data_IF_808265972409
#
_entry.id   IF_808265972409
#
_cell.length_a   1.000
_cell.length_b   1.000
_cell.length_c   1.000
_cell.angle_alpha   90.00
_cell.angle_beta   90.00
_cell.angle_gamma   90.00
#
_symmetry.space_group_name_H-M   'P 1'
#
loop_
_entity.id
_entity.type
_entity.pdbx_description
1 polymer ?
#
# COMPACT_ATOMS: atom_id res chain seq x y z
N UNK A 1 17.65 41.64 14.61
CA UNK A 1 17.69 42.81 14.16
C UNK A 1 17.21 42.21 12.64
N UNK A 2 16.47 43.52 11.69
CA UNK A 2 16.04 42.84 10.54
C UNK A 2 17.12 43.61 9.37
N UNK A 3 17.33 42.34 8.69
CA UNK A 3 18.13 42.19 7.09
C UNK A 3 17.36 41.63 6.28
N UNK A 4 17.17 41.91 5.04
CA UNK A 4 16.15 41.75 3.45
C UNK A 4 16.85 41.02 2.64
N UNK A 5 16.58 40.27 2.19
CA UNK A 5 16.92 39.63 0.98
C UNK A 5 16.46 40.86 -0.30
N UNK A 6 17.37 40.48 -1.24
CA UNK A 6 17.25 40.99 -2.28
C UNK A 6 18.31 39.95 -3.41
N UNK A 7 17.59 40.38 -4.66
CA UNK A 7 17.78 39.07 -5.92
C UNK A 7 19.09 38.76 -6.58
N UNK A 8 19.07 38.08 -7.52
CA UNK A 8 20.53 38.00 -8.07
C UNK A 8 21.65 37.53 -7.23
N UNK A 9 21.09 36.48 -6.41
CA UNK A 9 22.61 35.99 -6.09
C UNK A 9 23.47 35.07 -6.40
N UNK A 10 24.45 35.84 -7.21
CA UNK A 10 25.72 34.99 -7.88
C UNK A 10 26.85 35.68 -7.10
N UNK A 11 28.03 35.03 -6.05
CA UNK A 11 29.28 35.30 -5.60
C UNK A 11 30.47 34.44 -6.08
N UNK A 12 31.20 34.87 -6.83
CA UNK A 12 32.31 34.32 -7.46
C UNK A 12 33.75 34.67 -6.75
N UNK A 13 34.32 33.53 -6.85
CA UNK A 13 35.94 33.57 -6.61
C UNK A 13 36.63 33.80 -5.32
N UNK A 14 37.62 32.85 -5.23
CA UNK A 14 38.02 32.26 -4.08
C UNK A 14 39.50 31.28 -4.19
N UNK A 15 40.24 31.82 -5.69
CA UNK A 15 41.79 30.65 -5.67
C UNK A 15 42.25 30.33 -4.52
N UNK A 16 43.17 29.83 -4.24
CA UNK A 16 44.44 29.33 -4.02
C UNK A 16 45.46 28.24 -4.75
N UNK A 17 46.70 28.58 -5.02
CA UNK A 17 47.54 27.61 -5.22
C UNK A 17 48.23 26.63 -4.39
N UNK A 18 48.88 25.50 -4.65
CA UNK A 18 50.16 25.14 -4.04
C UNK A 18 50.70 23.98 -4.65
N UNK A 19 51.91 24.14 -5.39
CA UNK A 19 52.35 22.15 -5.50
C UNK A 19 53.27 22.18 -4.78
N UNK A 20 53.50 20.73 -4.74
CA UNK A 20 55.05 20.77 -4.69
C UNK A 20 55.35 19.40 -4.36
N UNK A 21 56.85 19.04 -5.64
CA UNK A 21 57.83 17.92 -5.63
C UNK A 21 57.61 16.58 -4.72
N UNK A 22 57.19 15.57 -4.85
CA UNK A 22 57.81 14.19 -5.55
C UNK A 22 59.05 13.93 -4.01
N UNK A 23 59.65 12.34 -4.58
CA UNK A 23 60.61 11.49 -3.91
C UNK A 23 60.56 11.06 -2.46
N UNK A 24 61.16 9.97 -2.46
CA UNK A 24 61.36 8.78 -2.97
C UNK A 24 61.80 7.16 -1.71
N UNK A 25 62.14 6.24 -2.85
CA UNK A 25 62.19 4.71 -2.03
C UNK A 25 61.72 4.37 -0.77
N UNK A 26 61.43 3.18 -0.82
CA UNK A 26 61.35 2.01 0.43
C UNK A 26 60.62 0.86 0.79
N UNK A 27 61.09 -0.66 0.70
CA UNK A 27 60.64 -1.57 0.54
C UNK A 27 59.96 -1.82 1.58
N UNK A 28 58.86 -2.58 2.27
CA UNK A 28 58.93 -3.70 3.04
C UNK A 28 57.39 -4.45 3.04
N UNK A 29 57.23 -6.01 2.97
CA UNK A 29 55.79 -6.53 2.54
C UNK A 29 55.29 -6.70 3.81
N UNK A 30 54.23 -6.49 4.19
CA UNK A 30 53.84 -7.78 5.19
C UNK A 30 52.04 -7.15 4.81
N UNK A 31 51.37 -8.68 4.81
CA UNK A 31 49.90 -8.63 4.69
C UNK A 31 48.68 -8.45 5.44
N UNK A 32 47.86 -7.19 5.36
CA UNK A 32 46.57 -7.20 6.51
C UNK A 32 45.31 -6.49 5.71
N UNK A 33 44.33 -7.18 6.33
CA UNK A 33 42.79 -6.60 5.46
C UNK A 33 42.71 -5.13 5.55
N UNK A 34 42.09 -4.92 4.74
CA UNK A 34 40.95 -3.91 4.67
C UNK A 34 41.03 -2.51 5.27
N UNK A 35 41.62 -1.27 4.70
CA UNK A 35 40.68 -0.20 5.24
C UNK A 35 40.51 0.92 3.78
N UNK A 36 38.54 0.97 4.00
CA UNK A 36 38.38 1.72 3.42
C UNK A 36 38.84 3.16 3.33
N UNK A 37 39.14 4.37 2.17
CA UNK A 37 39.39 5.35 2.55
C UNK A 37 38.57 6.35 3.32
N UNK A 38 38.22 7.04 4.53
CA UNK A 38 38.17 7.95 4.51
C UNK A 38 37.38 8.80 4.03
N UNK A 39 35.71 9.59 3.77
CA UNK A 39 35.35 10.39 3.18
C UNK A 39 34.93 11.32 4.17
N UNK A 40 35.03 12.74 3.97
CA UNK A 40 34.70 13.59 5.11
C UNK A 40 32.90 13.69 4.77
N UNK A 41 32.74 13.60 6.08
CA UNK A 41 30.65 13.49 6.74
C UNK A 41 30.32 15.13 6.83
N UNK A 42 30.12 15.65 5.99
CA UNK A 42 29.17 17.42 6.39
C UNK A 42 27.89 16.65 6.75
N UNK A 43 27.74 16.18 7.89
CA UNK A 43 26.35 15.77 8.52
C UNK A 43 25.76 16.60 8.71
N UNK A 44 24.98 17.43 7.54
CA UNK A 44 23.74 18.14 8.18
C UNK A 44 22.32 17.87 8.31
N UNK A 45 21.91 16.67 9.02
CA UNK A 45 21.18 16.51 10.01
C UNK A 45 19.85 16.06 9.48
N UNK A 46 19.87 14.64 8.84
CA UNK A 46 18.67 13.89 8.56
C UNK A 46 18.81 12.65 9.13
N UNK A 47 19.09 12.18 10.29
CA UNK A 47 19.62 10.92 10.91
C UNK A 47 18.26 9.86 10.99
N UNK A 48 17.80 9.93 9.55
CA UNK A 48 16.90 8.45 9.29
C UNK A 48 18.21 7.73 8.84
N UNK A 49 17.82 5.91 9.46
CA UNK A 49 18.42 4.95 9.30
C UNK A 49 18.24 4.45 7.61
N UNK A 50 18.72 4.05 6.71
CA UNK A 50 18.50 3.55 5.51
C UNK A 50 17.65 2.23 5.87
N UNK A 51 16.51 2.09 5.17
CA UNK A 51 15.46 1.40 5.90
C UNK A 51 15.69 -0.26 4.25
N UNK A 52 15.89 0.76 3.01
CA UNK A 52 15.94 -0.27 2.14
C UNK A 52 17.11 -0.11 1.05
N UNK A 53 18.53 -0.67 0.93
CA UNK A 53 18.87 -0.22 -0.62
C UNK A 53 18.66 -1.19 -1.60
N UNK A 54 19.36 -0.85 -2.70
CA UNK A 54 19.39 -1.35 -3.85
C UNK A 54 20.47 -1.04 -5.16
N UNK A 55 20.57 -1.32 -6.28
CA UNK A 55 21.13 -0.80 -7.18
C UNK A 55 21.03 -1.77 -8.46
N UNK A 56 20.97 -1.11 -9.80
CA UNK A 56 21.11 -1.78 -10.74
C UNK A 56 22.21 -1.39 -11.93
N UNK A 57 22.98 -2.35 -12.53
CA UNK A 57 24.27 -1.97 -13.63
C UNK A 57 23.28 -2.17 -15.17
N UNK A 58 23.70 -1.56 -15.90
CA UNK A 58 23.01 -1.74 -17.09
C UNK A 58 24.02 -1.02 -18.24
N UNK A 59 24.22 -2.17 -18.95
CA UNK A 59 25.15 -2.13 -20.39
C UNK A 59 24.09 -1.67 -21.33
N UNK A 60 24.63 -0.42 -22.05
CA UNK A 60 24.18 0.19 -22.96
C UNK A 60 24.95 0.11 -24.09
N UNK A 61 25.29 -0.37 -25.09
CA UNK A 61 25.84 -1.34 -25.85
C UNK A 61 25.09 -0.25 -27.44
N UNK A 62 25.80 0.32 -28.37
CA UNK A 62 26.03 0.79 -29.22
C UNK A 62 25.78 2.41 -29.14
N UNK A 63 26.33 2.98 -28.44
CA UNK A 63 25.82 4.37 -27.70
C UNK A 63 26.04 5.18 -28.57
N UNK A 64 27.25 5.31 -29.49
CA UNK A 64 27.27 5.99 -30.80
C UNK A 64 25.71 5.89 -31.75
N UNK A 65 25.09 4.90 -31.69
CA UNK A 65 23.91 5.07 -32.76
C UNK A 65 22.74 5.16 -32.13
N UNK A 66 22.47 5.85 -30.73
CA UNK A 66 21.35 6.10 -29.82
C UNK A 66 20.73 7.30 -30.58
N UNK A 67 19.45 6.80 -31.50
CA UNK A 67 18.52 8.07 -32.15
C UNK A 67 18.01 8.84 -30.94
N UNK A 68 16.99 8.67 -30.30
CA UNK A 68 16.62 8.67 -29.28
C UNK A 68 16.91 10.13 -28.32
N UNK A 69 16.28 11.12 -28.25
CA UNK A 69 16.43 11.73 -26.84
C UNK A 69 16.68 10.48 -25.50
N UNK A 70 16.25 10.18 -25.06
CA UNK A 70 16.02 8.82 -23.85
C UNK A 70 15.76 7.88 -24.46
N UNK A 71 16.70 6.84 -23.01
CA UNK A 71 16.09 5.43 -23.44
C UNK A 71 15.97 4.99 -21.73
N UNK A 72 15.85 3.72 -21.27
CA UNK A 72 15.70 3.40 -20.15
C UNK A 72 15.95 1.87 -20.12
N UNK A 73 16.73 1.61 -18.85
CA UNK A 73 16.94 0.19 -18.65
C UNK A 73 15.79 -0.62 -18.21
N UNK A 74 15.90 -1.93 -17.87
CA UNK A 74 14.90 -2.72 -17.36
C UNK A 74 14.55 -2.13 -15.88
N UNK A 75 13.62 -2.97 -15.41
CA UNK A 75 13.03 -2.14 -13.87
C UNK A 75 13.83 -3.65 -12.68
N UNK A 76 13.96 -2.33 -11.50
CA UNK A 76 14.64 -3.26 -10.48
C UNK A 76 13.94 -2.62 -9.27
N UNK A 77 13.36 -3.62 -8.31
CA UNK A 77 12.52 -3.52 -7.02
C UNK A 77 13.23 -3.31 -5.81
N UNK A 78 13.07 -2.42 -5.07
CA UNK A 78 13.60 -1.93 -4.10
C UNK A 78 12.50 -1.57 -2.59
N UNK A 79 12.48 -1.88 -1.82
CA UNK A 79 10.89 -2.01 -0.75
C UNK A 79 9.54 -2.50 -1.62
N UNK A 80 9.52 -2.42 -2.49
CA UNK A 80 8.19 -3.04 -3.43
C UNK A 80 8.22 -2.40 -4.21
N UNK A 81 8.58 -0.81 -4.34
CA UNK A 81 9.02 -0.01 -5.62
C UNK A 81 9.69 -0.30 -6.24
N UNK A 82 9.28 -0.70 -7.77
CA UNK A 82 9.84 -0.81 -9.18
C UNK A 82 10.98 0.69 -10.02
N UNK A 83 11.90 0.86 -9.52
CA UNK A 83 13.04 1.55 -10.45
C UNK A 83 13.26 1.50 -11.38
N UNK A 84 13.72 2.77 -12.35
CA UNK A 84 14.84 2.04 -13.45
C UNK A 84 15.97 3.23 -13.96
N UNK A 85 16.88 3.14 -14.22
CA UNK A 85 17.64 3.78 -15.06
C UNK A 85 17.06 4.78 -16.06
N UNK A 86 16.99 6.33 -16.50
CA UNK A 86 16.68 6.96 -17.45
C UNK A 86 17.83 7.67 -17.48
N UNK A 87 18.29 7.88 -19.06
CA UNK A 87 19.49 8.76 -19.83
C UNK A 87 18.98 9.19 -20.71
N UNK A 88 19.44 10.05 -20.72
CA UNK A 88 19.71 10.96 -22.02
C UNK A 88 21.04 11.20 -22.94
N UNK A 89 21.14 10.15 -23.65
CA UNK A 89 22.13 10.10 -24.24
C UNK A 89 23.00 11.28 -24.98
N UNK A 90 21.96 12.25 -25.37
CA UNK A 90 22.53 13.73 -25.86
C UNK A 90 22.63 14.81 -25.39
N UNK A 91 21.39 14.48 -24.04
CA UNK A 91 21.49 15.55 -22.86
C UNK A 91 19.84 15.72 -23.07
N UNK A 92 19.28 16.27 -21.35
CA UNK A 92 17.89 17.19 -21.46
C UNK A 92 17.96 18.50 -21.06
N UNK A 93 17.84 19.23 -22.02
CA UNK A 93 17.73 20.52 -22.12
C UNK A 93 19.30 21.30 -21.63
N UNK A 94 20.20 20.74 -21.72
CA UNK A 94 21.71 21.12 -21.17
C UNK A 94 22.42 20.25 -22.92
N UNK A 95 22.67 20.97 -23.70
CA UNK A 95 23.74 20.34 -24.70
C UNK A 95 25.29 20.14 -24.37
N UNK A 96 25.25 19.04 -25.47
CA UNK A 96 27.04 18.59 -24.92
C UNK A 96 27.50 17.90 -23.69
N UNK A 97 26.61 17.29 -22.57
CA UNK A 97 26.21 16.44 -21.71
C UNK A 97 25.12 15.52 -21.68
N UNK A 98 25.81 14.24 -20.69
CA UNK A 98 24.79 13.02 -21.16
C UNK A 98 24.32 13.66 -19.34
N UNK A 99 23.16 13.07 -19.57
CA UNK A 99 21.63 13.62 -18.48
C UNK A 99 21.76 12.10 -18.03
N UNK A 100 21.57 11.70 -16.83
CA UNK A 100 21.45 10.68 -15.95
C UNK A 100 20.23 10.85 -14.72
N UNK A 101 19.20 9.93 -14.69
CA UNK A 101 18.87 9.53 -13.40
C UNK A 101 18.04 8.37 -13.31
N UNK A 102 17.50 8.23 -12.40
CA UNK A 102 16.78 7.16 -11.87
C UNK A 102 14.92 7.74 -11.48
N UNK A 103 14.13 7.19 -12.47
CA UNK A 103 12.78 7.08 -12.18
C UNK A 103 12.37 5.97 -11.13
N UNK A 104 11.33 6.12 -11.05
CA UNK A 104 10.11 4.87 -10.53
C UNK A 104 9.34 4.89 -11.51
N UNK A 105 9.56 3.26 -11.82
CA UNK A 105 9.11 2.74 -12.96
C UNK A 105 8.09 3.18 -13.71
N UNK A 106 6.83 2.74 -12.49
CA UNK A 106 5.44 2.86 -12.78
C UNK A 106 4.18 3.21 -11.62
N UNK A 107 4.70 4.56 -11.89
CA UNK A 107 4.28 5.44 -10.69
C UNK A 107 2.89 5.48 -10.49
N UNK A 108 1.97 4.66 -11.38
CA UNK A 108 0.37 4.55 -11.49
C UNK A 108 0.15 3.85 -11.35
N UNK A 109 1.03 2.72 -10.61
CA UNK A 109 0.91 1.67 -9.91
C UNK A 109 0.90 2.02 -8.28
N UNK A 110 1.51 2.97 -7.75
CA UNK A 110 1.71 3.19 -6.39
C UNK A 110 0.30 4.03 -6.11
N UNK A 111 0.07 3.91 -4.63
CA UNK A 111 -1.24 4.66 -4.09
C UNK A 111 -1.21 6.33 -4.67
N UNK A 112 -2.01 6.71 -4.63
CA UNK A 112 -2.66 8.54 -4.79
C UNK A 112 -1.71 9.12 -3.73
N UNK A 113 -1.23 9.92 -4.22
CA UNK A 113 0.02 10.96 -2.96
C UNK A 113 1.22 10.04 -1.88
N UNK A 114 1.53 8.69 -2.98
CA UNK A 114 2.61 8.15 -2.61
C UNK A 114 4.02 9.36 -2.51
N UNK A 115 5.10 9.14 -1.55
CA UNK A 115 6.03 9.81 -1.25
C UNK A 115 7.08 9.05 -0.64
N UNK A 116 8.62 8.60 -1.63
CA UNK A 116 9.30 7.82 -1.35
C UNK A 116 10.62 8.84 -1.04
N UNK A 117 11.51 8.95 0.62
CA UNK A 117 11.96 9.77 0.64
C UNK A 117 13.43 8.86 0.65
N UNK A 118 14.07 9.59 -0.11
CA UNK A 118 15.45 8.56 -0.75
C UNK A 118 17.13 9.17 -1.29
N UNK A 119 17.84 8.82 -1.42
CA UNK A 119 19.25 9.03 -1.73
C UNK A 119 19.76 8.22 -3.18
N UNK A 120 20.27 9.01 -4.26
CA UNK A 120 20.23 8.11 -5.74
C UNK A 120 21.91 8.19 -5.23
N UNK A 121 22.80 7.89 -5.91
CA UNK A 121 23.88 7.67 -6.29
C UNK A 121 23.78 6.74 -7.82
N UNK A 122 24.13 7.65 -9.18
CA UNK A 122 24.25 7.45 -10.17
C UNK A 122 25.71 7.47 -10.85
N UNK A 123 26.24 6.30 -11.60
CA UNK A 123 27.79 6.32 -12.08
C UNK A 123 27.44 6.23 -13.53
N UNK A 124 28.58 6.39 -14.16
CA UNK A 124 29.25 5.81 -15.66
C UNK A 124 30.66 5.13 -15.03
N UNK A 125 30.50 3.52 -15.21
CA UNK A 125 31.44 3.29 -14.88
C UNK A 125 32.64 2.96 -15.44
N UNK A 126 34.00 3.36 -15.48
CA UNK A 126 35.14 3.07 -15.76
C UNK A 126 35.47 1.30 -15.95
N UNK A 127 35.82 1.42 -17.12
CA UNK A 127 35.58 -0.18 -17.69
C UNK A 127 36.77 -0.52 -18.25
N UNK A 128 38.56 0.12 -17.86
CA UNK A 128 39.68 -0.14 -17.33
C UNK A 128 39.92 -0.31 -16.07
N UNK A 129 39.90 1.07 -15.26
CA UNK A 129 39.83 1.14 -13.89
C UNK A 129 38.94 1.70 -13.18
N UNK A 130 38.22 1.20 -12.17
CA UNK A 130 36.75 1.21 -11.71
C UNK A 130 36.66 2.03 -10.90
N UNK A 131 37.69 2.51 -10.09
CA UNK A 131 38.32 3.44 -9.14
C UNK A 131 37.76 5.17 -9.85
N UNK A 132 38.19 4.90 -11.24
CA UNK A 132 37.75 6.33 -12.09
C UNK A 132 36.66 6.39 -12.70
N UNK A 133 35.50 5.77 -11.99
CA UNK A 133 34.36 5.85 -12.49
C UNK A 133 33.68 6.99 -12.29
N UNK A 134 32.55 7.47 -13.29
CA UNK A 134 32.57 9.36 -12.81
C UNK A 134 31.07 8.21 -12.07
N UNK A 135 31.29 9.12 -10.61
CA UNK A 135 30.16 8.88 -9.53
C UNK A 135 29.44 10.00 -9.23
N UNK A 136 28.27 10.06 -9.11
CA UNK A 136 28.03 11.03 -8.44
C UNK A 136 26.89 10.68 -7.22
N UNK A 137 26.66 11.12 -5.85
CA UNK A 137 25.62 11.37 -5.52
C UNK A 137 24.86 12.67 -5.12
N UNK A 138 23.38 12.44 -5.06
CA UNK A 138 22.33 13.71 -5.50
C UNK A 138 22.37 13.73 -3.82
N UNK A 139 21.86 15.13 -3.91
CA UNK A 139 20.84 15.65 -3.09
C UNK A 139 19.62 14.29 -2.18
N UNK A 140 19.26 14.54 -1.15
CA UNK A 140 18.39 13.71 -0.71
C UNK A 140 17.18 14.40 -1.41
N UNK A 141 16.03 13.62 -1.71
CA UNK A 141 14.48 13.88 -2.56
C UNK A 141 13.47 12.76 -2.09
N UNK A 142 12.46 13.73 -2.27
CA UNK A 142 11.25 13.27 -1.86
C UNK A 142 10.56 12.44 -3.48
N UNK A 143 10.53 11.30 -3.97
CA UNK A 143 9.79 11.31 -5.26
C UNK A 143 8.03 11.07 -4.88
N UNK A 144 7.31 11.47 -6.17
CA UNK A 144 5.92 11.08 -5.76
C UNK A 144 5.65 11.47 -7.08
N UNK A 145 4.34 11.38 -7.24
CA UNK A 145 3.75 10.97 -8.88
C UNK A 145 4.16 12.04 -9.83
N UNK A 146 4.10 13.66 -9.24
CA UNK A 146 4.67 14.79 -10.50
C UNK A 146 6.28 14.85 -10.62
N UNK A 147 6.67 14.20 -9.49
CA UNK A 147 8.24 14.16 -9.06
C UNK A 147 9.01 12.39 -9.39
N UNK A 148 8.35 12.05 -10.33
CA UNK A 148 8.91 10.70 -10.47
C UNK A 148 10.52 10.29 -10.72
N UNK A 149 11.36 11.16 -11.51
CA UNK A 149 12.29 10.84 -11.55
C UNK A 149 13.23 12.17 -10.72
N UNK A 150 14.49 11.70 -10.70
CA UNK A 150 16.12 12.55 -9.66
C UNK A 150 17.08 12.19 -10.25
N UNK A 151 18.19 13.14 -10.41
CA UNK A 151 19.03 12.63 -11.26
C UNK A 151 20.03 14.06 -11.72
N UNK A 152 20.41 14.23 -12.83
CA UNK A 152 21.63 15.21 -12.72
C UNK A 152 21.61 15.16 -14.79
N UNK A 153 21.06 16.56 -14.90
CA UNK A 153 20.87 17.35 -16.31
C UNK A 153 22.53 17.37 -16.95
N UNK A 154 23.55 17.82 -16.45
CA UNK A 154 24.82 17.23 -16.82
C UNK A 154 25.39 16.64 -15.70
N UNK A 155 25.31 15.38 -16.04
CA UNK A 155 26.26 14.19 -15.05
C UNK A 155 27.56 13.87 -15.84
N UNK A 156 28.17 14.07 -17.51
CA UNK A 156 29.23 14.10 -17.83
C UNK A 156 28.72 14.87 -18.55
N UNK A 157 30.07 15.54 -19.43
CA UNK A 157 30.47 16.26 -20.85
C UNK A 157 30.51 14.91 -22.05
N UNK A 158 29.83 14.85 -22.92
CA UNK A 158 30.02 14.13 -24.28
C UNK A 158 31.18 13.85 -24.53
N UNK A 159 31.94 15.35 -24.55
CA UNK A 159 33.20 14.98 -24.99
C UNK A 159 34.10 13.51 -23.88
N UNK A 160 34.10 13.89 -22.94
CA UNK A 160 34.78 13.05 -22.03
C UNK A 160 33.81 11.64 -21.89
N UNK A 161 32.99 11.31 -22.32
CA UNK A 161 32.08 9.86 -22.38
C UNK A 161 32.79 9.50 -23.68
N UNK A 162 33.09 9.89 -24.72
CA UNK A 162 33.12 9.49 -25.63
C UNK A 162 34.23 9.20 -26.64
N UNK A 163 35.46 9.81 -25.44
CA UNK A 163 36.85 9.89 -25.46
C UNK A 163 37.24 8.24 -25.06
N UNK A 164 37.85 7.39 -25.89
CA UNK A 164 37.90 5.81 -25.63
C UNK A 164 39.14 5.96 -24.59
N UNK A 165 40.22 6.90 -24.58
CA UNK A 165 41.39 6.93 -23.70
C UNK A 165 41.13 6.98 -21.95
N UNK A 166 39.66 6.95 -21.78
CA UNK A 166 39.05 7.61 -20.54
C UNK A 166 38.22 6.36 -19.94
N UNK A 167 38.56 5.02 -20.56
CA UNK A 167 37.33 4.08 -20.42
C UNK A 167 36.20 4.16 -20.16
N UNK A 168 35.59 5.38 -20.45
CA UNK A 168 33.72 5.26 -19.91
C UNK A 168 33.49 4.13 -20.94
N UNK A 169 33.67 4.60 -22.18
CA UNK A 169 33.11 4.31 -23.37
C UNK A 169 34.36 3.12 -24.05
N UNK A 170 34.01 1.75 -24.22
CA UNK A 170 34.58 0.45 -25.00
C UNK A 170 33.73 -0.21 -25.64
N UNK A 171 33.81 -0.30 -26.66
CA UNK A 171 33.80 -0.97 -27.57
C UNK A 171 31.94 -0.64 -27.89
N UNK A 172 32.07 0.60 -28.36
CA UNK A 172 30.83 0.97 -28.29
C UNK A 172 29.71 0.90 -27.02
N UNK A 173 29.98 0.48 -26.08
CA UNK A 173 29.41 0.63 -25.07
C UNK A 173 29.74 1.50 -23.63
N UNK A 174 28.39 1.81 -23.28
CA UNK A 174 28.66 2.51 -21.93
C UNK A 174 28.17 1.64 -20.67
N UNK A 175 28.85 1.24 -19.55
CA UNK A 175 28.46 0.83 -18.46
C UNK A 175 27.62 2.33 -17.14
N UNK A 176 26.16 2.11 -17.24
CA UNK A 176 25.91 2.92 -16.24
C UNK A 176 25.21 2.27 -14.95
N UNK A 177 25.42 2.65 -13.66
CA UNK A 177 24.85 2.27 -12.34
C UNK A 177 24.11 3.09 -11.35
N UNK A 178 23.05 2.77 -11.04
CA UNK A 178 22.28 3.74 -10.14
C UNK A 178 21.80 2.83 -8.61
N UNK A 179 22.19 3.15 -7.52
CA UNK A 179 21.54 2.87 -6.72
C UNK A 179 20.92 3.51 -6.15
N UNK A 180 19.61 3.15 -5.14
CA UNK A 180 18.92 4.12 -3.87
C UNK A 180 18.82 3.63 -2.85
N UNK A 181 18.97 4.60 -2.00
CA UNK A 181 19.14 4.33 -0.69
C UNK A 181 17.77 4.90 0.07
N UNK A 182 16.75 4.08 0.68
CA UNK A 182 15.28 4.50 0.83
C UNK A 182 15.43 4.60 2.80
N UNK A 183 15.02 6.03 2.84
CA UNK A 183 15.11 6.04 3.94
C UNK A 183 13.48 5.88 4.66
N UNK A 184 12.68 6.62 3.85
CA UNK A 184 11.16 6.58 4.67
C UNK A 184 10.13 6.53 3.21
N UNK A 185 9.17 5.45 3.62
CA UNK A 185 8.06 5.27 1.86
C UNK A 185 6.72 5.74 2.54
N UNK A 186 6.24 6.40 2.72
CA UNK A 186 5.37 7.29 3.14
C UNK A 186 3.70 6.45 1.51
N UNK A 187 3.42 5.71 1.66
CA UNK A 187 2.21 5.28 1.13
C UNK A 187 0.95 5.75 1.78
N UNK A 188 0.02 6.43 1.03
CA UNK A 188 -1.20 6.43 1.78
C UNK A 188 -1.38 5.37 1.29
N UNK A 189 -2.73 4.96 2.66
CA UNK A 189 -3.75 3.76 2.23
C UNK A 189 -5.32 4.72 1.16
N UNK A 190 -4.56 4.45 -0.15
CA UNK A 190 -5.39 4.45 -1.15
C UNK A 190 -5.93 3.14 -0.69
N UNK A 191 -7.57 2.92 -0.49
CA UNK A 191 -8.13 2.01 -0.94
C UNK A 191 -7.59 1.08 -2.43
N UNK A 192 -6.78 0.43 -1.82
CA UNK A 192 -6.46 -0.94 -3.78
C UNK A 192 -7.43 -1.46 -3.57
N UNK A 193 -8.17 -1.50 -4.84
CA UNK A 193 -9.42 -2.82 -5.21
C UNK A 193 -8.38 -3.71 -4.17
N UNK A 194 -9.18 -4.15 -3.20
CA UNK A 194 -7.96 -5.44 -2.39
C UNK A 194 -7.85 -6.80 -2.87
N UNK A 195 -6.94 -6.97 -3.57
CA UNK A 195 -6.92 -8.68 -4.19
C UNK A 195 -6.97 -9.80 -2.99
N UNK A 196 -7.23 -9.23 -1.57
CA UNK A 196 -7.94 -10.27 -0.37
C UNK A 196 -9.28 -10.61 -0.55
N UNK A 197 -10.07 -9.81 -1.32
CA UNK A 197 -11.37 -10.36 -1.91
C UNK A 197 -11.31 -11.55 -2.16
N UNK A 198 -10.27 -11.75 -3.57
CA UNK A 198 -10.10 -13.11 -4.04
C UNK A 198 -10.04 -14.46 -2.78
N UNK A 199 -9.44 -14.17 -1.39
CA UNK A 199 -9.44 -15.04 -0.89
C UNK A 199 -10.37 -14.88 0.34
N UNK A 200 -10.87 -13.62 0.42
CA UNK A 200 -12.36 -13.29 1.25
C UNK A 200 -13.54 -14.31 0.75
N UNK A 201 -13.89 -14.00 -0.37
CA UNK A 201 -15.09 -14.36 -1.54
C UNK A 201 -14.90 -16.00 -1.25
N UNK A 202 -13.45 -16.44 -1.48
CA UNK A 202 -13.45 -17.82 -1.45
C UNK A 202 -13.83 -18.51 -0.26
N UNK A 203 -13.41 -17.80 1.16
CA UNK A 203 -13.63 -18.11 2.48
C UNK A 203 -14.91 -17.98 2.56
N UNK A 204 -15.94 -17.04 2.04
CA UNK A 204 -16.90 -16.76 2.30
C UNK A 204 -17.97 -17.65 1.52
N UNK A 205 -17.58 -18.27 0.28
CA UNK A 205 -18.31 -19.52 -0.62
C UNK A 205 -18.20 -20.35 0.20
N UNK A 206 -16.77 -21.06 0.78
CA UNK A 206 -17.21 -22.20 1.60
C UNK A 206 -17.75 -22.44 2.66
N UNK A 207 -18.18 -21.21 3.34
CA UNK A 207 -18.84 -20.99 4.71
C UNK A 207 -20.33 -21.35 3.95
N UNK A 208 -20.76 -20.16 3.14
CA UNK A 208 -22.16 -20.54 2.71
C UNK A 208 -22.48 -21.89 2.31
N UNK A 209 -21.54 -22.54 2.15
CA UNK A 209 -21.43 -23.98 1.67
C UNK A 209 -21.98 -24.77 2.97
N UNK A 210 -21.14 -24.57 3.72
CA UNK A 210 -21.14 -25.16 4.97
C UNK A 210 -22.52 -24.91 6.19
N UNK A 211 -22.93 -23.73 5.93
CA UNK A 211 -24.44 -23.38 6.18
C UNK A 211 -25.72 -23.86 5.66
N UNK A 212 -25.33 -23.96 4.90
CA UNK A 212 -26.29 -24.86 3.49
C UNK A 212 -26.49 -26.35 4.23
N UNK A 213 -24.88 -27.13 3.98
CA UNK A 213 -24.80 -28.24 4.91
C UNK A 213 -25.40 -28.74 6.39
N UNK A 214 -25.13 -27.82 7.13
CA UNK A 214 -24.99 -27.66 8.60
C UNK A 214 -26.79 -27.25 9.35
N UNK A 215 -27.60 -27.49 7.69
CA UNK A 215 -29.21 -26.75 8.30
C UNK A 215 -29.97 -27.56 8.00
N UNK A 216 -29.75 -29.30 7.42
CA UNK A 216 -30.29 -30.90 7.56
C UNK A 216 -30.53 -31.01 8.69
N UNK A 217 -31.93 -31.59 9.48
CA UNK A 217 -32.47 -31.58 10.22
C UNK A 217 -32.61 -33.23 10.86
N UNK A 218 -31.56 -33.99 11.28
CA UNK A 218 -31.48 -35.20 12.03
C UNK A 218 -31.16 -35.47 13.09
N UNK A 219 -31.63 -35.70 14.33
CA UNK A 219 -31.90 -36.37 15.82
C UNK A 219 -32.37 -35.51 16.76
N UNK A 220 -33.46 -35.10 16.80
CA UNK A 220 -34.10 -34.49 17.88
C UNK A 220 -34.57 -35.80 18.96
N UNK A 221 -34.23 -36.09 20.12
CA UNK A 221 -35.32 -36.57 21.30
C UNK A 221 -35.03 -36.75 22.54
N UNK A 222 -35.94 -35.86 23.35
CA UNK A 222 -35.96 -34.98 24.69
C UNK A 222 -35.60 -35.08 26.21
N UNK A 223 -35.58 -34.31 26.89
CA UNK A 223 -36.44 -34.20 28.17
C UNK A 223 -35.84 -35.51 29.23
N UNK A 224 -36.46 -35.09 30.26
CA UNK A 224 -36.21 -34.10 31.49
C UNK A 224 -36.74 -34.84 32.79
N UNK A 225 -35.64 -33.99 33.90
CA UNK A 225 -35.13 -33.19 34.96
C UNK A 225 -35.59 -33.12 36.01
N UNK A 226 -34.00 -32.60 36.79
CA UNK A 226 -34.25 -31.77 38.19
C UNK A 226 -34.81 -32.65 39.68
N UNK A 227 -33.30 -32.65 40.55
CA UNK A 227 -33.11 -31.72 41.39
C UNK A 227 -34.11 -31.71 43.01
N UNK A 228 -33.27 -32.40 44.35
CA UNK A 228 -31.88 -31.50 45.03
C UNK A 228 -31.93 -31.67 46.47
N UNK A 229 -30.96 -32.16 46.69
CA UNK A 229 -30.21 -31.52 48.16
C UNK A 229 -30.78 -32.21 49.31
N UNK A 230 -30.09 -32.19 50.52
CA UNK A 230 -29.30 -32.52 51.32
C UNK A 230 -29.10 -33.30 52.66
N UNK A 231 -28.42 -33.77 53.43
CA UNK A 231 -28.10 -33.90 54.80
C UNK A 231 -28.90 -33.83 56.19
N UNK A 232 -28.96 -34.38 57.21
CA UNK A 232 -28.32 -35.24 58.09
C UNK A 232 -28.78 -35.90 59.62
N UNK A 233 -28.56 -36.65 60.45
CA UNK A 233 -27.12 -37.42 60.72
C UNK A 233 -27.42 -39.21 60.40
N UNK A 234 -27.08 -39.55 62.12
CA UNK A 234 -27.51 -40.68 62.41
C UNK A 234 -27.73 -41.20 63.77
N UNK A 235 -28.79 -42.22 64.07
CA UNK A 235 -28.37 -42.90 65.39
C UNK A 235 -28.80 -44.41 64.98
N UNK A 236 -29.23 -45.61 65.63
CA UNK A 236 -29.26 -46.80 65.61
C UNK A 236 -30.60 -47.09 65.32
N UNK A 237 -30.53 -48.08 64.62
CA UNK A 237 -31.97 -48.68 63.87
C UNK A 237 -33.05 -49.67 64.55
N UNK A 238 -34.09 -49.31 64.71
CA UNK A 238 -35.06 -49.84 65.35
C UNK A 238 -35.25 -51.13 64.11
N UNK A 239 -36.24 -52.00 64.29
CA UNK A 239 -36.82 -53.63 64.06
C UNK A 239 -37.73 -52.86 62.98
N UNK A 240 -38.52 -51.79 63.04
CA UNK A 240 -39.43 -51.64 62.07
C UNK A 240 -39.11 -51.03 61.19
N UNK A 241 -37.51 -50.01 61.41
CA UNK A 241 -37.04 -49.50 59.98
C UNK A 241 -36.34 -50.73 59.63
N UNK A 242 -35.60 -51.78 59.66
CA UNK A 242 -35.25 -53.10 58.97
C UNK A 242 -36.18 -53.72 58.36
N UNK A 243 -37.20 -53.48 58.84
CA UNK A 243 -38.84 -53.97 57.86
C UNK A 243 -39.26 -53.15 56.85
N UNK A 244 -39.37 -51.62 57.28
CA UNK A 244 -39.80 -51.08 56.41
C UNK A 244 -38.30 -50.40 55.54
N UNK A 245 -37.33 -50.75 55.49
CA UNK A 245 -36.03 -51.10 54.57
C UNK A 245 -36.05 -52.03 53.34
N UNK A 246 -36.92 -53.37 54.12
CA UNK A 246 -36.73 -54.33 53.02
C UNK A 246 -37.95 -53.99 52.09
N UNK A 247 -38.80 -53.35 52.41
CA UNK A 247 -40.07 -53.21 51.81
C UNK A 247 -39.68 -51.88 50.90
N UNK A 248 -38.99 -50.55 50.90
CA UNK A 248 -38.40 -49.78 50.26
C UNK A 248 -37.38 -50.62 49.34
N UNK A 249 -36.74 -51.36 49.80
CA UNK A 249 -35.86 -52.33 48.70
C UNK A 249 -36.27 -53.12 47.44
N UNK A 250 -37.60 -53.35 47.65
CA UNK A 250 -39.12 -54.12 46.75
C UNK A 250 -39.21 -52.91 46.03
N UNK A 251 -39.67 -51.79 46.34
CA UNK A 251 -40.19 -50.92 45.63
C UNK A 251 -39.13 -50.36 44.87
N UNK A 252 -38.02 -50.08 45.22
CA UNK A 252 -36.95 -49.36 44.56
C UNK A 252 -36.46 -50.52 43.26
N UNK A 253 -36.50 -52.13 43.30
CA UNK A 253 -36.92 -53.35 42.06
C UNK A 253 -38.33 -53.01 41.20
N UNK A 254 -39.16 -52.22 41.71
CA UNK A 254 -40.25 -52.08 40.89
C UNK A 254 -40.34 -50.54 40.11
N UNK A 255 -39.78 -49.63 40.26
CA UNK A 255 -40.00 -48.51 40.08
C UNK A 255 -39.06 -47.99 39.28
N UNK A 256 -39.11 -47.51 38.12
CA UNK A 256 -38.83 -46.83 37.17
C UNK A 256 -37.61 -45.69 37.58
N UNK A 257 -36.78 -46.00 37.17
CA UNK A 257 -35.33 -45.31 37.39
C UNK A 257 -35.27 -43.65 38.10
N UNK A 258 -35.25 -43.57 38.84
CA UNK A 258 -35.18 -42.21 39.41
C UNK A 258 -33.98 -41.94 40.39
N UNK A 259 -33.67 -40.65 40.48
CA UNK A 259 -32.32 -40.42 40.90
C UNK A 259 -32.46 -40.58 42.33
N UNK A 260 -33.42 -40.44 43.15
CA UNK A 260 -33.65 -40.30 44.45
C UNK A 260 -33.97 -42.54 44.88
N UNK A 261 -33.82 -43.29 43.58
CA UNK A 261 -33.36 -44.77 43.72
C UNK A 261 -32.33 -44.96 44.67
N UNK A 262 -30.96 -44.10 44.56
CA UNK A 262 -29.60 -44.15 45.52
C UNK A 262 -29.68 -44.31 46.04
N UNK A 263 -30.41 -42.96 46.86
CA UNK A 263 -30.66 -42.70 48.33
C UNK A 263 -31.20 -43.61 49.12
N UNK A 264 -32.36 -44.47 48.38
CA UNK A 264 -33.50 -45.09 49.29
C UNK A 264 -32.46 -46.59 49.17
N UNK A 265 -32.20 -46.64 47.98
CA UNK A 265 -30.90 -48.17 48.29
C UNK A 265 -30.37 -48.06 49.03
N UNK A 266 -29.40 -46.75 49.50
CA UNK A 266 -28.37 -46.79 50.34
C UNK A 266 -28.72 -47.22 52.28
N UNK A 267 -30.13 -46.14 51.86
CA UNK A 267 -30.29 -45.90 53.09
C UNK A 267 -31.49 -47.50 53.82
N UNK A 268 -31.72 -47.61 52.78
CA UNK A 268 -32.24 -49.53 52.95
C UNK A 268 -30.94 -50.72 53.62
N UNK A 269 -30.40 -50.54 52.50
CA UNK A 269 -29.34 -51.57 52.78
C UNK A 269 -28.24 -51.09 53.36
N UNK A 270 -28.00 -49.92 54.02
CA UNK A 270 -26.72 -49.47 54.98
C UNK A 270 -27.89 -49.99 56.62
N UNK A 271 -29.06 -49.66 56.68
CA UNK A 271 -30.22 -49.90 57.59
C UNK A 271 -30.36 -51.83 57.95
N UNK A 272 -29.89 -52.31 56.66
CA UNK A 272 -30.27 -54.12 56.78
C UNK A 272 -28.30 -54.35 57.20
N UNK A 273 -27.79 -54.02 56.64
CA UNK A 273 -26.53 -54.20 56.94
C UNK A 273 -25.95 -54.02 58.64
N UNK A 274 -26.33 -52.45 58.86
CA UNK A 274 -26.17 -52.74 60.50
C UNK A 274 -27.23 -53.24 61.73
N UNK A 275 -28.17 -54.22 61.21
CA UNK A 275 -28.85 -55.22 61.50
C UNK A 275 -27.94 -56.55 61.83
N UNK A 276 -27.07 -56.49 60.86
CA UNK A 276 -26.01 -57.57 60.99
C UNK A 276 -26.67 -58.94 61.80
N UNK A 277 -26.61 -58.78 63.05
CA UNK A 277 -26.53 -59.72 64.32
C UNK A 277 -26.95 -61.20 63.88
N UNK A 278 -28.34 -61.44 62.78
CA UNK A 278 -28.93 -62.18 62.12
C UNK A 278 -29.10 -63.13 60.77
N UNK A 279 -27.82 -62.86 60.02
CA UNK A 279 -27.93 -63.01 58.64
C UNK A 279 -26.73 -64.22 58.83
N UNK A 280 -27.06 -65.07 57.36
CA UNK A 280 -25.92 -66.28 57.40
C UNK A 280 -25.11 -65.46 56.23
N UNK A 281 -23.92 -66.04 56.35
CA UNK A 281 -22.25 -65.68 55.46
C UNK A 281 -22.52 -65.63 54.03
N UNK A 282 -23.41 -66.57 53.57
CA UNK A 282 -23.65 -66.74 52.14
C UNK A 282 -24.39 -65.15 51.93
N UNK A 283 -25.60 -64.96 53.03
CA UNK A 283 -26.69 -63.51 52.64
C UNK A 283 -25.72 -62.57 52.66
N UNK A 284 -24.51 -62.31 53.61
CA UNK A 284 -24.08 -61.39 54.05
C UNK A 284 -22.84 -61.03 52.37
N UNK A 285 -22.17 -62.01 52.06
CA UNK A 285 -21.29 -62.20 50.80
C UNK A 285 -22.36 -61.63 49.49
N UNK A 286 -23.84 -62.36 49.48
CA UNK A 286 -24.65 -61.70 48.37
C UNK A 286 -25.03 -60.41 48.75
N UNK A 287 -25.16 -59.76 50.01
CA UNK A 287 -25.75 -58.49 49.81
C UNK A 287 -24.37 -57.46 49.50
N UNK A 288 -22.99 -58.28 49.55
CA UNK A 288 -21.81 -57.10 49.37
C UNK A 288 -21.55 -57.21 47.94
N UNK A 289 -21.98 -58.20 47.33
CA UNK A 289 -21.64 -58.35 45.44
C UNK A 289 -23.09 -57.28 45.04
N UNK A 290 -24.22 -57.27 45.47
CA UNK A 290 -25.04 -56.74 44.68
C UNK A 290 -24.66 -55.16 45.23
N UNK A 291 -24.37 -55.12 46.29
CA UNK A 291 -23.69 -53.61 46.45
C UNK A 291 -22.20 -53.09 45.63
N UNK A 292 -21.75 -53.92 45.17
CA UNK A 292 -20.53 -53.38 44.20
C UNK A 292 -21.28 -53.30 42.66
N UNK A 293 -22.04 -54.22 42.69
CA UNK A 293 -22.43 -54.45 41.01
C UNK A 293 -23.70 -52.62 41.05
N UNK A 294 -24.16 -52.48 41.90
CA UNK A 294 -25.26 -51.56 42.12
C UNK A 294 -24.22 -49.83 42.48
N UNK A 295 -23.42 -49.98 42.74
CA UNK A 295 -22.12 -49.13 42.77
C UNK A 295 -21.57 -48.60 41.60
N UNK A 296 -20.98 -50.01 40.77
CA UNK A 296 -20.56 -49.72 39.51
C UNK A 296 -22.15 -49.19 38.52
N UNK A 297 -22.77 -49.62 38.30
CA UNK A 297 -23.90 -49.28 37.69
C UNK A 297 -24.18 -47.85 38.03
N UNK A 298 -24.10 -47.30 39.14
CA UNK A 298 -24.73 -45.97 39.45
C UNK A 298 -23.73 -44.93 39.31
N UNK A 299 -22.27 -45.70 39.16
CA UNK A 299 -21.41 -44.46 38.60
C UNK A 299 -21.34 -44.32 37.74
N UNK A 300 -21.33 -45.46 36.62
CA UNK A 300 -22.05 -45.51 34.69
C UNK A 300 -23.12 -44.22 34.62
N UNK A 301 -23.99 -44.54 35.53
CA UNK A 301 -25.14 -43.34 35.11
C UNK A 301 -25.26 -42.32 35.45
N UNK A 302 -24.30 -41.87 36.66
CA UNK A 302 -23.83 -40.27 37.02
C UNK A 302 -22.98 -39.93 35.69
N UNK A 303 -22.02 -40.65 35.37
CA UNK A 303 -21.26 -40.44 34.20
C UNK A 303 -22.20 -39.77 32.69
N UNK A 304 -22.97 -41.23 32.52
CA UNK A 304 -23.82 -41.02 31.54
C UNK A 304 -24.71 -39.46 31.54
N UNK A 305 -25.73 -39.18 32.64
CA UNK A 305 -26.23 -38.09 32.57
C UNK A 305 -25.26 -36.59 33.06
N UNK A 306 -23.85 -36.76 33.26
CA UNK A 306 -23.11 -36.08 33.00
C UNK A 306 -22.63 -35.86 31.71
N UNK A 307 -22.28 -36.67 31.02
CA UNK A 307 -21.93 -36.40 29.11
C UNK A 307 -23.35 -36.26 28.54
N UNK A 308 -25.00 -36.79 28.99
CA UNK A 308 -25.67 -35.99 27.79
C UNK A 308 -25.89 -34.79 28.61
N UNK A 309 -25.51 -34.10 29.89
CA UNK A 309 -25.40 -32.65 30.05
C UNK A 309 -24.08 -31.86 29.41
N UNK A 310 -23.30 -32.59 28.79
CA UNK A 310 -22.24 -31.82 27.89
C UNK A 310 -22.58 -32.25 26.49
N UNK A 311 -23.39 -32.91 26.38
CA UNK A 311 -24.10 -33.00 24.86
C UNK A 311 -25.13 -31.77 24.53
N UNK A 312 -26.07 -32.04 24.90
CA UNK A 312 -26.84 -30.36 25.33
C UNK A 312 -26.63 -29.26 24.99
N UNK A 313 -25.48 -29.23 25.67
CA UNK A 313 -24.42 -28.02 26.03
C UNK A 313 -23.61 -27.50 24.69
N UNK A 314 -23.14 -28.37 24.06
CA UNK A 314 -22.82 -28.57 22.96
C UNK A 314 -23.51 -28.23 21.73
N UNK A 315 -24.95 -29.15 21.68
CA UNK A 315 -25.78 -28.52 21.02
C UNK A 315 -25.68 -27.52 20.75
N UNK A 316 -26.25 -26.54 22.18
CA UNK A 316 -26.52 -25.10 22.00
C UNK A 316 -25.85 -23.99 21.17
N UNK A 317 -24.23 -24.64 21.75
CA UNK A 317 -22.99 -23.88 20.79
C UNK A 317 -23.12 -24.00 19.83
N UNK A 318 -23.40 -24.80 19.07
CA UNK A 318 -23.19 -25.32 17.87
C UNK A 318 -24.35 -24.58 17.34
N UNK A 319 -25.51 -24.49 17.45
CA UNK A 319 -26.74 -23.68 16.97
C UNK A 319 -26.31 -22.11 17.06
N UNK A 320 -25.36 -21.74 18.09
CA UNK A 320 -25.26 -19.89 18.83
C UNK A 320 -24.30 -19.98 17.32
N UNK A 321 -22.95 -20.70 16.89
CA UNK A 321 -22.10 -20.81 16.53
C UNK A 321 -22.70 -20.80 15.15
N UNK A 322 -23.62 -21.39 14.38
CA UNK A 322 -24.51 -21.49 13.10
C UNK A 322 -25.00 -19.95 12.97
N UNK A 323 -25.93 -19.48 14.42
CA UNK A 323 -25.94 -18.31 14.20
C UNK A 323 -25.36 -17.03 13.78
N UNK A 324 -24.11 -16.98 14.57
CA UNK A 324 -23.00 -16.02 13.88
C UNK A 324 -22.81 -16.19 12.89
N UNK A 325 -22.38 -17.59 12.16
CA UNK A 325 -22.02 -17.74 11.09
C UNK A 325 -23.28 -16.76 9.53
N UNK A 326 -24.05 -17.57 10.00
CA UNK A 326 -25.16 -16.76 9.02
C UNK A 326 -25.24 -15.45 9.13
N UNK A 327 -25.01 -14.63 10.16
CA UNK A 327 -25.45 -13.38 10.35
C UNK A 327 -23.79 -12.67 9.44
N UNK A 328 -22.60 -13.07 9.72
CA UNK A 328 -20.89 -12.81 8.97
C UNK A 328 -21.29 -12.84 7.94
N UNK A 329 -21.95 -13.93 7.04
CA UNK A 329 -22.34 -14.17 5.84
C UNK A 329 -23.13 -13.24 5.23
N UNK A 330 -24.21 -12.81 5.31
CA UNK A 330 -25.35 -11.98 5.38
C UNK A 330 -24.45 -10.44 5.25
N UNK A 331 -23.44 -9.95 6.41
CA UNK A 331 -22.74 -9.10 5.95
C UNK A 331 -22.23 -9.16 5.39
N UNK A 332 -21.15 -9.76 4.80
CA UNK A 332 -20.23 -10.19 3.77
C UNK A 332 -20.87 -10.15 2.84
N UNK A 333 -21.93 -10.43 2.21
CA UNK A 333 -22.75 -9.93 0.76
C UNK A 333 -23.34 -8.30 0.83
N UNK A 334 -24.07 -7.69 2.04
CA UNK A 334 -23.79 -6.47 1.86
C UNK A 334 -22.71 -5.58 1.56
N UNK A 335 -21.95 -5.59 2.12
CA UNK A 335 -19.63 -5.38 2.09
C UNK A 335 -20.04 -5.40 0.24
N UNK A 336 -20.60 -6.27 -0.26
CA UNK A 336 -19.83 -6.91 -1.67
C UNK A 336 -20.77 -5.86 -2.52
N UNK A 337 -21.78 -6.00 -2.25
CA UNK A 337 -22.75 -5.33 -3.29
C UNK A 337 -22.71 -3.84 -3.20
N UNK A 338 -22.53 -3.08 -1.86
CA UNK A 338 -21.95 -1.86 -1.66
C UNK A 338 -20.73 -1.44 -2.35
N UNK A 339 -19.76 -2.58 -2.53
CA UNK A 339 -18.73 -2.38 -2.76
C UNK A 339 -18.63 -2.23 -4.48
N UNK A 340 -19.51 -3.12 -5.35
CA UNK A 340 -20.02 -3.25 -6.33
C UNK A 340 -20.70 -1.73 -7.18
N UNK A 341 -21.72 -0.92 -6.66
CA UNK A 341 -22.32 0.11 -6.06
C UNK A 341 -20.99 1.21 -6.60
N UNK A 342 -20.20 1.01 -5.42
CA UNK A 342 -19.24 2.19 -5.44
C UNK A 342 -18.42 2.48 -6.69
N UNK A 343 -17.76 1.44 -7.10
CA UNK A 343 -16.92 1.10 -8.08
C UNK A 343 -17.91 1.46 -9.30
N UNK A 344 -19.03 1.19 -9.80
CA UNK A 344 -19.81 1.90 -10.85
C UNK A 344 -20.10 3.50 -10.99
N UNK A 345 -20.33 4.30 -9.48
CA UNK A 345 -20.29 5.83 -9.08
C UNK A 345 -18.40 6.20 -9.63
N UNK A 346 -17.26 5.52 -9.63
CA UNK A 346 -16.39 5.55 -9.73
C UNK A 346 -15.94 5.93 -11.16
N UNK A 347 -16.49 4.63 -11.97
CA UNK A 347 -16.58 5.22 -13.04
C UNK A 347 -17.30 5.87 -14.15
N UNK A 348 -18.87 6.46 -13.56
CA UNK A 348 -19.35 7.79 -13.76
C UNK A 348 -18.70 8.98 -13.53
N UNK A 349 -18.16 8.98 -12.40
CA UNK A 349 -17.21 9.95 -12.50
C UNK A 349 -16.18 10.17 -13.29
N UNK A 350 -15.70 9.46 -13.74
CA UNK A 350 -14.05 9.58 -14.24
C UNK A 350 -14.82 9.70 -15.87
N UNK A 351 -15.90 9.54 -16.39
CA UNK A 351 -16.76 9.85 -17.59
C UNK A 351 -17.06 11.01 -17.45
N UNK A 352 -17.29 11.92 -16.41
CA UNK A 352 -17.73 13.17 -16.43
C UNK A 352 -16.68 13.84 -16.66
N UNK A 353 -15.58 13.07 -15.78
CA UNK A 353 -14.14 13.85 -15.85
C UNK A 353 -13.59 14.18 -17.16
N UNK A 354 -13.92 13.15 -18.12
CA UNK A 354 -13.07 13.38 -19.20
C UNK A 354 -13.88 14.35 -20.05
N UNK A 355 -15.08 13.86 -19.91
CA UNK A 355 -16.20 15.25 -20.98
C UNK A 355 -15.93 16.88 -20.22
N UNK A 356 -15.29 16.93 -19.18
CA UNK A 356 -14.92 18.03 -18.52
C UNK A 356 -13.46 18.68 -19.24
N UNK A 357 -12.94 17.93 -19.25
CA UNK A 357 -11.47 17.87 -19.79
C UNK A 357 -11.40 18.26 -21.51
N UNK A 358 -12.28 17.45 -22.05
CA UNK A 358 -12.48 17.69 -23.42
C UNK A 358 -13.28 19.27 -23.76
N UNK A 359 -13.93 19.45 -22.88
CA UNK A 359 -15.11 21.32 -22.75
C UNK A 359 -13.84 21.98 -22.48
N UNK A 360 -12.54 21.77 -21.41
CA UNK A 360 -11.67 22.65 -21.33
C UNK A 360 -10.51 22.95 -22.07
N UNK A 361 -10.37 21.83 -23.01
CA UNK A 361 -9.69 21.91 -24.12
C UNK A 361 -9.74 22.20 -25.45
N UNK A 362 -10.90 22.36 -25.95
CA UNK A 362 -11.97 22.78 -26.90
C UNK A 362 -12.38 24.93 -26.43
N UNK A 363 -12.28 25.11 -25.37
CA UNK A 363 -12.27 26.63 -24.43
C UNK A 363 -11.01 27.00 -25.28
N UNK A 364 -9.95 26.30 -24.27
CA UNK A 364 -8.46 27.11 -25.38
C UNK A 364 -8.61 27.03 -26.49
N UNK A 365 -8.99 26.44 -27.43
CA UNK A 365 -8.73 26.39 -28.81
C UNK A 365 -9.28 27.25 -29.19
N UNK A 366 -10.52 27.57 -28.40
CA UNK A 366 -10.88 28.71 -29.39
C UNK A 366 -11.37 29.65 -28.90
N UNK A 367 -10.53 30.03 -27.98
CA UNK A 367 -9.36 31.50 -26.97
C UNK A 367 -8.71 31.54 -27.96
N UNK A 368 -8.04 30.60 -28.28
CA UNK A 368 -6.18 30.60 -29.17
C UNK A 368 -6.87 31.21 -30.49
N UNK A 369 -7.73 30.78 -30.99
CA UNK A 369 -8.24 31.47 -32.21
C UNK A 369 -8.62 32.91 -32.52
N UNK A 370 -9.66 32.99 -31.32
CA UNK A 370 -10.21 34.53 -31.39
C UNK A 370 -9.07 35.64 -30.76
N UNK A 371 -8.16 35.29 -30.23
CA UNK A 371 -7.56 35.74 -29.78
C UNK A 371 -5.84 36.23 -31.40
N UNK A 372 -5.99 35.15 -31.83
CA UNK A 372 -5.41 35.46 -33.51
C UNK A 372 -6.37 36.49 -34.56
N UNK A 373 -7.68 35.99 -34.08
CA UNK A 373 -8.56 37.05 -34.96
C UNK A 373 -8.45 38.71 -34.63
N UNK A 374 -8.68 38.52 -33.16
CA UNK A 374 -8.35 39.80 -32.68
C UNK A 374 -6.75 40.70 -33.10
N UNK A 375 -5.73 40.44 -33.54
CA UNK A 375 -4.52 40.89 -33.62
C UNK A 375 -4.20 40.92 -35.14
N UNK A 376 -5.32 39.97 -35.82
CA UNK A 376 -5.29 40.69 -36.90
C UNK A 376 -5.83 41.56 -37.57
N UNK A 377 -7.19 41.76 -37.08
CA UNK A 377 -8.04 43.22 -36.83
C UNK A 377 -7.48 44.26 -36.23
N UNK A 378 -6.50 44.17 -35.38
CA UNK A 378 -5.55 45.27 -35.24
C UNK A 378 -4.87 45.89 -35.81
N UNK A 379 -4.22 44.76 -36.87
CA UNK A 379 -2.92 45.44 -37.61
C UNK A 379 -3.45 45.82 -38.51
N UNK A 380 -4.75 45.10 -38.82
CA UNK A 380 -5.29 45.94 -40.35
C UNK A 380 -5.86 47.65 -39.89
N UNK A 381 -6.61 47.45 -38.77
CA UNK A 381 -6.83 49.01 -38.06
C UNK A 381 -5.39 50.29 -38.23
N UNK A 382 -4.52 49.23 -37.85
CA UNK A 382 -3.17 50.16 -37.70
C UNK A 382 -2.40 50.60 -38.91
N UNK A 383 -2.75 49.55 -40.08
CA UNK A 383 -2.61 49.89 -41.35
C UNK A 383 -3.57 50.83 -42.32
N UNK A 384 -5.33 51.05 -41.84
CA UNK A 384 -5.96 51.81 -42.05
C UNK A 384 -5.35 53.30 -41.71
N UNK A 385 -4.85 53.27 -40.71
CA UNK A 385 -4.97 54.77 -40.00
C UNK A 385 -3.69 55.40 -40.67
N UNK A 386 -3.24 54.56 -41.14
CA UNK A 386 -1.80 55.19 -41.82
C UNK A 386 -2.04 55.59 -43.46
N UNK A 387 -3.30 55.26 -43.88
CA UNK A 387 -3.54 55.58 -45.25
C UNK A 387 -4.52 56.73 -45.31
N UNK A 388 -5.07 56.57 -43.83
CA UNK A 388 -5.57 57.77 -43.73
C UNK A 388 -4.90 59.02 -44.19
N UNK A 389 -4.01 59.00 -42.87
CA UNK A 389 -3.06 59.64 -42.66
C UNK A 389 -2.10 60.75 -44.16
N UNK A 390 -1.54 59.62 -45.12
CA UNK A 390 -1.08 59.24 -46.49
C UNK A 390 -2.20 60.41 -46.89
N UNK A 391 -3.66 59.92 -47.21
CA UNK A 391 -4.53 61.20 -47.84
C UNK A 391 -4.49 62.34 -47.54
N UNK A 392 -5.17 62.35 -45.70
CA UNK A 392 -4.89 64.20 -45.64
C UNK A 392 -3.94 64.47 -45.87
N UNK A 393 -2.82 64.40 -46.08
CA UNK A 393 -1.94 65.22 -46.32
C UNK A 393 -1.66 65.34 -47.85
N UNK A 394 -2.14 63.93 -49.10
CA UNK A 394 -2.72 64.58 -50.07
C UNK A 394 -4.00 65.63 -50.25
N UNK A 395 -4.74 65.42 -49.55
CA UNK A 395 -6.02 66.36 -49.46
C UNK A 395 -5.50 67.57 -49.64
N UNK A 396 -4.71 68.10 -48.71
CA UNK A 396 -4.06 69.71 -48.17
C UNK A 396 -3.26 69.88 -49.23
N UNK A 397 -2.53 68.92 -49.65
CA UNK A 397 -1.68 69.54 -50.84
C UNK A 397 -2.37 70.09 -52.09
N UNK A 398 -3.41 69.20 -52.48
CA UNK A 398 -4.31 69.41 -53.20
C UNK A 398 -5.14 71.08 -52.79
N UNK A 399 -5.72 70.94 -51.80
CA UNK A 399 -6.27 72.07 -51.22
C UNK A 399 -5.27 73.70 -51.91
N UNK A 400 -4.16 73.32 -51.20
CA UNK A 400 -2.96 74.47 -51.54
C UNK A 400 -3.31 75.00 -53.13
N UNK A 401 -2.92 73.83 -53.82
CA UNK A 401 -2.84 73.38 -55.54
C UNK A 401 -4.34 74.63 -55.87
N UNK A 402 -5.40 73.86 -55.47
CA UNK A 402 -7.03 74.60 -55.72
C UNK A 402 -6.69 76.22 -55.38
N UNK A 403 -6.19 76.89 -54.16
CA UNK A 403 -6.39 78.08 -53.66
C UNK A 403 -5.00 78.42 -54.73
N UNK A 404 -4.39 77.94 -54.72
CA UNK A 404 -3.14 79.02 -55.97
C UNK A 404 -3.82 78.80 -57.16
N UNK A 405 -4.56 77.88 -57.93
CA UNK A 405 -5.03 78.75 -58.89
C UNK A 405 -6.87 79.75 -58.98
N UNK A 406 -7.00 79.41 -58.18
CA UNK A 406 -7.99 80.58 -57.60
C UNK A 406 -7.91 81.67 -57.83
N UNK A 407 -6.79 81.75 -57.28
CA UNK A 407 -5.96 83.21 -56.83
C UNK A 407 -5.51 83.88 -58.56
N UNK A 408 -4.85 82.78 -58.87
CA UNK A 408 -4.64 82.89 -60.53
C UNK A 408 -5.69 83.43 -61.74
N UNK A 409 -7.03 82.53 -61.22
CA UNK A 409 -7.91 82.77 -61.71
C UNK A 409 -8.67 84.49 -61.65
N UNK A 410 -8.46 84.86 -60.42
CA UNK A 410 -8.99 85.98 -59.82
C UNK A 410 -7.99 87.17 -60.74
N UNK A 411 -6.64 87.08 -60.88
CA UNK A 411 -6.07 87.66 -61.40
C UNK A 411 -6.28 88.04 -62.96
N UNK A 412 -6.27 86.73 -63.71
CA UNK A 412 -6.77 86.81 -64.79
C UNK A 412 -7.96 87.38 -64.96
N UNK A 413 -9.12 87.34 -64.30
CA UNK A 413 -10.36 87.71 -64.02
C UNK A 413 -9.77 89.81 -64.07
N UNK A 414 -9.28 90.31 -63.42
CA UNK A 414 -8.91 91.70 -63.06
C UNK A 414 -8.10 92.26 -64.48
N UNK A 415 -7.81 91.15 -65.21
CA UNK A 415 -6.58 91.62 -66.37
C UNK A 415 -7.83 91.80 -67.61
N UNK A 416 -9.03 91.17 -67.53
CA UNK A 416 -10.11 91.21 -68.28
C UNK A 416 -11.13 91.81 -68.42
N UNK A 417 -11.09 92.84 -67.68
CA UNK A 417 -12.43 93.74 -66.97
C UNK A 417 -12.02 95.08 -66.86
#
# INVERSE_FOLDING_TARGET
MRVLFDSDGCVMDGECLSEYSCCQFGFNLIPARGLQPEVDMDDQGVGGLVTHSGSLRWNIRGFSRLVEDKYWSETFTVNGCKWRILIYPKGNKVHGHLSLYLEVAEPERLPVGWRIEAKVCLAIINQYVPSLSAIRVTPFHVFLAEEKDWGLKAFKSLDEVTDCSRGLLVNDTITVEAKVDIYKVHLPRVARHFTETSKFDSYFTQLGQFVKLASDPVLNVEQSSRKQSANLTLEGPSKEEVKKAKQSLRECLQGAFKIDIKSKLYAALSTLSRAEENLSSEQKMLIRSVFVDFDNFIGGFITFENDRSKLELHKLRTEQLLSDLKQKNETHAWYKESLENLTGEEEELEMRLEELRSKRTKLISDWGALMSESEEVKSSYVAEQKKIIEVEEQMKKSEEGRARSDTTWARLKDLLS
#
